data_IF_019366143272
#
_entry.id   IF_019366143272
#
_cell.length_a   1.000
_cell.length_b   1.000
_cell.length_c   1.000
_cell.angle_alpha   90.00
_cell.angle_beta   90.00
_cell.angle_gamma   90.00
#
_symmetry.space_group_name_H-M   'P 1'
#
loop_
_entity.id
_entity.type
_entity.pdbx_description
1 polymer ?
#
# COMPACT_ATOMS: atom_id res chain seq x y z
N UNK A 1 17.71 -7.15 8.64
CA UNK A 1 16.49 -8.30 8.32
C UNK A 1 15.73 -9.43 8.55
N UNK A 2 14.10 -8.52 8.10
CA UNK A 2 13.22 -9.08 9.34
C UNK A 2 12.41 -8.18 10.13
N UNK A 3 11.99 -6.86 9.89
CA UNK A 3 10.93 -6.61 10.59
C UNK A 3 10.48 -5.40 9.68
N UNK A 4 11.22 -4.90 8.55
CA UNK A 4 10.53 -3.38 7.83
C UNK A 4 9.38 -3.43 7.21
N UNK A 5 9.03 -4.28 6.18
CA UNK A 5 7.69 -4.49 5.52
C UNK A 5 6.47 -4.29 6.19
N UNK A 6 6.53 -4.51 7.88
CA UNK A 6 5.55 -4.99 8.63
C UNK A 6 5.45 -3.61 8.94
N UNK A 7 5.96 -2.56 8.95
CA UNK A 7 6.07 -1.39 9.46
C UNK A 7 4.51 -0.21 9.17
N UNK A 8 4.56 -0.78 7.71
CA UNK A 8 3.72 0.05 6.84
C UNK A 8 2.52 -0.55 7.48
N UNK A 9 2.31 -2.00 8.18
CA UNK A 9 1.60 -2.02 9.17
C UNK A 9 1.31 -2.42 10.92
N UNK A 10 3.12 -1.54 11.12
CA UNK A 10 3.03 -2.12 12.70
C UNK A 10 3.27 -0.82 13.66
N UNK A 11 3.25 -0.10 13.02
CA UNK A 11 3.75 0.83 14.44
C UNK A 11 2.69 1.58 15.30
N UNK A 12 1.53 0.89 15.38
CA UNK A 12 0.97 0.48 16.79
C UNK A 12 0.43 -0.43 17.17
N UNK A 13 1.31 -0.89 17.84
CA UNK A 13 1.50 -2.35 18.92
C UNK A 13 1.91 -2.02 20.23
N UNK A 14 2.02 -0.37 20.47
CA UNK A 14 2.88 -0.51 21.84
C UNK A 14 1.99 0.51 22.98
N UNK A 15 0.83 0.50 22.62
CA UNK A 15 -0.57 1.17 23.38
C UNK A 15 -1.84 0.71 23.31
N UNK A 16 -2.06 -0.50 23.03
CA UNK A 16 -3.35 -0.90 23.12
C UNK A 16 -3.73 -2.29 22.40
N UNK A 17 -3.57 -3.44 23.00
CA UNK A 17 -4.01 -5.01 22.25
C UNK A 17 -4.98 -4.51 20.99
N UNK A 18 -4.10 -4.89 19.96
CA UNK A 18 -4.50 -5.35 18.36
C UNK A 18 -3.93 -6.36 17.75
N UNK A 19 -4.57 -7.12 17.85
CA UNK A 19 -4.11 -8.45 16.64
C UNK A 19 -4.58 -8.28 15.44
N UNK A 20 -4.81 -6.93 15.04
CA UNK A 20 -6.01 -6.84 13.80
C UNK A 20 -4.66 -6.37 12.31
N UNK A 21 -3.96 -7.28 12.04
CA UNK A 21 -3.81 -8.33 10.52
C UNK A 21 -3.23 -9.61 10.96
N UNK A 22 -4.06 -10.08 10.06
CA UNK A 22 -3.67 -11.59 10.36
C UNK A 22 -2.31 -11.79 9.36
N UNK A 23 -1.89 -13.00 9.81
CA UNK A 23 -0.60 -13.70 9.77
C UNK A 23 -0.21 -14.12 7.88
N UNK A 24 -1.88 -14.08 7.32
CA UNK A 24 -1.92 -14.59 5.82
C UNK A 24 -1.77 -13.06 4.91
N UNK A 25 -2.16 -12.24 5.60
CA UNK A 25 -1.90 -10.58 5.12
C UNK A 25 -0.34 -10.25 5.32
N UNK A 26 0.32 -10.57 6.59
CA UNK A 26 1.52 -10.25 6.67
C UNK A 26 2.61 -11.47 5.22
N UNK A 27 2.25 -12.66 5.39
CA UNK A 27 2.79 -13.64 4.15
C UNK A 27 2.59 -13.20 2.89
N UNK A 28 1.76 -12.43 2.38
CA UNK A 28 1.21 -11.95 1.24
C UNK A 28 2.23 -11.29 0.62
N UNK A 29 2.31 -10.10 1.75
CA UNK A 29 2.77 -8.46 1.17
C UNK A 29 4.52 -8.85 1.38
N UNK A 30 4.84 -9.99 2.14
CA UNK A 30 6.45 -10.34 2.20
C UNK A 30 6.42 -11.17 0.68
N UNK A 31 5.71 -12.17 0.55
CA UNK A 31 5.73 -12.64 -1.06
C UNK A 31 5.84 -11.62 -2.04
N UNK A 32 5.01 -11.05 -2.10
CA UNK A 32 5.07 -9.89 -3.48
C UNK A 32 5.96 -8.77 -3.28
N UNK A 33 6.60 -8.53 -2.01
CA UNK A 33 7.82 -7.69 -1.86
C UNK A 33 8.68 -8.39 -2.35
N UNK A 34 9.10 -9.55 -2.20
CA UNK A 34 10.30 -10.87 -2.52
C UNK A 34 10.30 -10.39 -4.20
N UNK A 35 9.13 -10.63 -4.90
CA UNK A 35 8.87 -11.20 -5.93
C UNK A 35 9.06 -9.44 -6.51
N UNK A 36 8.81 -8.67 -5.85
CA UNK A 36 8.93 -6.77 -6.78
C UNK A 36 10.24 -6.46 -6.31
N UNK A 37 10.94 -6.62 -5.55
CA UNK A 37 12.39 -5.98 -4.83
C UNK A 37 13.46 -5.94 -6.54
N UNK A 38 13.74 -6.83 -6.63
CA UNK A 38 14.90 -7.46 -7.94
C UNK A 38 14.25 -7.08 -9.42
N UNK A 39 12.87 -6.73 -9.26
CA UNK A 39 12.95 -6.46 -11.00
C UNK A 39 12.29 -4.97 -10.87
N UNK A 40 12.33 -4.40 -9.66
CA UNK A 40 11.79 -2.95 -9.97
C UNK A 40 13.04 -2.10 -9.43
N UNK A 41 13.97 -2.40 -9.54
CA UNK A 41 15.75 -2.10 -9.06
C UNK A 41 15.58 -1.19 -7.42
N UNK A 42 14.23 -1.35 -6.82
CA UNK A 42 14.13 -0.41 -5.80
C UNK A 42 15.23 -1.18 -4.54
N UNK A 43 15.77 -0.24 -3.29
CA UNK A 43 16.53 -0.48 -2.61
C UNK A 43 15.70 -0.88 -1.70
N UNK A 44 15.99 -1.41 -0.38
CA UNK A 44 15.20 -1.90 0.83
C UNK A 44 15.11 -0.41 1.66
N UNK A 45 16.09 0.37 1.53
CA UNK A 45 16.16 1.31 2.18
C UNK A 45 15.28 2.38 1.86
N UNK A 46 14.74 2.34 0.36
CA UNK A 46 13.60 2.98 -0.03
C UNK A 46 12.53 2.57 0.53
N UNK A 47 12.10 1.51 0.76
CA UNK A 47 11.13 0.56 1.38
C UNK A 47 10.85 1.19 2.50
N UNK A 48 12.52 0.67 2.97
CA UNK A 48 12.04 1.68 4.86
C UNK A 48 11.63 2.93 4.97
N UNK A 49 12.37 3.74 4.07
CA UNK A 49 11.98 5.16 4.19
C UNK A 49 10.29 5.49 4.24
N UNK A 50 10.09 4.77 3.32
CA UNK A 50 8.37 4.81 2.62
C UNK A 50 7.46 3.76 3.94
N UNK A 51 8.11 3.51 4.71
CA UNK A 51 7.23 3.04 5.99
C UNK A 51 7.11 3.86 7.20
N UNK A 52 8.21 5.15 6.71
CA UNK A 52 8.06 5.83 8.29
C UNK A 52 7.42 7.19 7.59
N UNK A 53 6.87 7.16 6.54
CA UNK A 53 6.11 8.19 5.61
C UNK A 53 7.17 9.25 4.94
N UNK A 54 7.78 8.59 4.67
CA UNK A 54 9.05 9.63 3.88
C UNK A 54 8.80 8.79 2.29
N UNK A 55 8.52 8.88 1.38
CA UNK A 55 8.51 8.38 -0.02
C UNK A 55 9.28 8.94 -0.82
N UNK A 56 10.46 8.01 -1.07
CA UNK A 56 11.26 8.60 -2.28
C UNK A 56 10.56 9.00 -3.70
N UNK A 57 10.72 10.39 -4.29
CA UNK A 57 10.24 9.87 -5.89
C UNK A 57 10.90 9.64 -6.38
N UNK A 58 11.44 8.82 -6.47
CA UNK A 58 12.39 8.01 -7.37
C UNK A 58 11.48 7.01 -8.06
N UNK A 59 11.97 6.75 -9.55
CA UNK A 59 11.29 5.71 -10.20
C UNK A 59 11.68 4.39 -10.35
N UNK A 60 12.39 3.67 -9.76
CA UNK A 60 12.47 2.40 -9.02
C UNK A 60 11.67 1.94 -7.98
N UNK A 61 11.60 3.07 -6.72
CA UNK A 61 10.64 2.85 -5.77
C UNK A 61 9.43 2.97 -6.69
N UNK A 62 8.72 3.89 -7.50
CA UNK A 62 7.53 4.10 -7.90
C UNK A 62 7.28 2.71 -8.97
N UNK A 63 7.71 2.01 -9.50
CA UNK A 63 7.77 0.68 -9.82
C UNK A 63 7.84 -0.78 -8.94
N UNK A 64 8.50 -0.49 -7.71
CA UNK A 64 7.88 -1.19 -6.88
C UNK A 64 6.90 -1.00 -6.35
N UNK A 65 6.68 -0.14 -5.70
CA UNK A 65 4.96 0.21 -5.46
C UNK A 65 3.71 -0.05 -6.52
N UNK A 66 3.99 0.39 -7.77
CA UNK A 66 3.46 -0.42 -8.91
C UNK A 66 3.42 -1.71 -8.99
N UNK A 67 4.42 -2.41 -9.11
CA UNK A 67 4.56 -3.98 -8.96
C UNK A 67 4.01 -4.99 -7.47
N UNK A 68 3.61 -4.27 -7.06
CA UNK A 68 3.44 -4.78 -5.45
C UNK A 68 1.17 -4.86 -5.29
N UNK A 69 1.09 -3.61 -5.75
CA UNK A 69 -0.27 -3.21 -6.07
C UNK A 69 -0.91 -4.05 -7.47
N UNK A 70 0.17 -3.88 -7.83
CA UNK A 70 -0.72 -4.74 -9.39
C UNK A 70 -0.54 -6.16 -9.09
N UNK A 71 0.49 -6.95 -8.09
CA UNK A 71 0.22 -8.33 -7.66
C UNK A 71 -0.61 -8.79 -6.98
N UNK A 72 -0.95 -7.64 -6.11
CA UNK A 72 -2.36 -7.47 -5.53
C UNK A 72 -3.76 -7.78 -5.88
N UNK A 73 -3.86 -7.17 -7.00
CA UNK A 73 -5.05 -6.80 -7.74
C UNK A 73 -5.35 -5.48 -8.13
N UNK A 74 -5.37 -4.60 -7.53
CA UNK A 74 -5.18 -3.22 -7.10
C UNK A 74 -5.18 -2.81 -8.54
N UNK A 75 -4.43 -3.00 -9.93
CA UNK A 75 -4.56 -2.36 -11.05
C UNK A 75 -4.98 -3.55 -11.91
N UNK A 76 -5.74 -3.29 -13.17
CA UNK A 76 -6.01 -4.58 -14.06
C UNK A 76 -4.63 -4.20 -15.08
N UNK A 77 -4.66 -5.30 -15.88
CA UNK A 77 -3.68 -5.73 -17.26
C UNK A 77 -3.18 -4.11 -17.74
N UNK A 78 -4.19 -3.42 -18.11
CA UNK A 78 -4.12 -2.32 -19.23
C UNK A 78 -3.98 -1.21 -18.14
N UNK A 79 -3.49 -1.70 -16.80
CA UNK A 79 -3.03 -0.07 -15.85
C UNK A 79 -3.97 0.71 -15.35
N UNK A 80 -5.43 -0.05 -15.24
CA UNK A 80 -6.61 1.09 -15.02
C UNK A 80 -7.08 0.57 -13.11
N UNK A 81 -6.94 1.19 -12.74
CA UNK A 81 -7.41 0.46 -11.06
C UNK A 81 -8.61 -0.20 -11.22
N UNK A 82 -8.80 -0.85 -10.33
CA UNK A 82 -9.74 -2.13 -10.12
C UNK A 82 -10.41 -1.55 -9.06
N UNK A 83 -11.41 -1.02 -9.26
CA UNK A 83 -12.38 -0.45 -8.33
C UNK A 83 -13.08 -1.61 -8.03
N UNK A 84 -13.42 -2.36 -8.35
CA UNK A 84 -13.74 -3.40 -7.40
C UNK A 84 -13.66 -3.98 -6.40
N UNK A 85 -12.58 -4.43 -6.46
CA UNK A 85 -11.27 -5.17 -5.43
C UNK A 85 -10.41 -3.82 -4.46
N UNK A 86 -10.66 -2.60 -4.98
CA UNK A 86 -9.96 -1.89 -4.15
C UNK A 86 -11.21 -1.10 -3.14
N UNK A 87 -12.72 -0.83 -3.85
CA UNK A 87 -13.73 -1.19 -2.87
C UNK A 87 -14.35 -2.05 -1.57
N UNK A 88 -13.63 -3.39 -2.25
CA UNK A 88 -13.85 -4.53 -1.51
C UNK A 88 -13.13 -4.36 -0.14
N UNK A 89 -11.42 -4.14 -0.39
CA UNK A 89 -10.70 -3.74 0.56
C UNK A 89 -11.33 -2.73 1.28
N UNK A 90 -11.42 -1.26 0.92
CA UNK A 90 -11.86 -0.64 1.77
C UNK A 90 -12.97 -0.80 2.81
N UNK A 91 -13.93 -1.48 2.02
CA UNK A 91 -15.64 -2.07 2.71
C UNK A 91 -14.62 -2.88 3.99
N UNK A 92 -13.38 -3.60 4.00
CA UNK A 92 -13.19 -4.93 4.87
C UNK A 92 -12.16 -4.09 6.01
N UNK A 93 -11.48 -3.07 5.61
CA UNK A 93 -10.31 -1.96 6.47
C UNK A 93 -11.27 -1.11 7.17
N UNK A 94 -12.17 -0.57 6.30
CA UNK A 94 -12.73 0.89 7.31
C UNK A 94 -14.14 1.05 7.49
N UNK A 95 -14.35 0.79 8.43
CA UNK A 95 -16.27 0.77 9.30
C UNK A 95 -17.20 1.63 8.41
N UNK A 96 -16.52 3.00 8.86
CA UNK A 96 -17.04 4.03 8.30
C UNK A 96 -17.50 4.65 7.01
N UNK A 97 -18.15 4.38 6.45
CA UNK A 97 -18.70 4.81 4.79
C UNK A 97 -18.61 6.07 4.72
N UNK A 98 -18.75 7.15 5.34
CA UNK A 98 -18.34 8.51 5.15
C UNK A 98 -16.30 8.46 5.04
N UNK A 99 -15.91 8.09 5.56
CA UNK A 99 -14.19 7.89 5.37
C UNK A 99 -13.90 7.08 4.00
N UNK A 100 -14.98 6.21 3.64
CA UNK A 100 -14.69 5.52 2.70
C UNK A 100 -14.87 6.41 1.74
N UNK A 101 -15.64 6.97 1.53
CA UNK A 101 -16.33 8.02 0.35
C UNK A 101 -14.91 8.58 0.34
N UNK A 102 -14.34 9.24 1.63
CA UNK A 102 -13.63 10.43 1.02
C UNK A 102 -12.52 9.97 0.78
N UNK A 103 -11.69 8.95 1.31
CA UNK A 103 -10.51 8.17 0.76
C UNK A 103 -10.47 8.15 -0.99
N UNK A 104 -11.53 7.22 -1.30
CA UNK A 104 -11.86 6.88 -2.55
C UNK A 104 -11.82 8.44 -3.49
N UNK A 105 -12.14 9.60 -3.20
CA UNK A 105 -12.34 10.73 -3.50
C UNK A 105 -11.08 11.21 -3.30
N UNK A 106 -9.93 11.26 -2.51
CA UNK A 106 -8.99 11.92 -2.29
C UNK A 106 -7.74 11.19 -2.98
N UNK A 107 -7.90 9.57 -2.35
CA UNK A 107 -6.29 8.88 -3.03
C UNK A 107 -6.51 7.84 -4.33
N UNK A 108 -7.72 7.74 -4.99
CA UNK A 108 -7.88 6.83 -6.26
C UNK A 108 -8.05 7.75 -7.01
N UNK A 109 -7.25 8.54 -7.35
CA UNK A 109 -6.78 9.64 -8.93
C UNK A 109 -6.04 8.93 -9.53
N UNK A 110 -6.62 8.73 -10.43
CA UNK A 110 -5.72 8.80 -11.76
C UNK A 110 -4.71 9.69 -12.39
N UNK A 111 -3.81 9.17 -12.26
CA UNK A 111 -2.59 9.85 -12.62
C UNK A 111 -1.98 9.67 -14.15
N UNK A 112 -1.04 10.38 -14.78
CA UNK A 112 -0.70 9.97 -15.77
C UNK A 112 0.18 8.84 -16.59
N UNK A 113 0.68 8.05 -15.30
CA UNK A 113 0.93 6.51 -15.41
C UNK A 113 0.54 5.78 -14.30
N UNK A 114 0.56 4.46 -14.39
CA UNK A 114 0.14 3.64 -13.60
C UNK A 114 0.94 3.50 -12.27
N UNK A 115 2.29 3.32 -12.55
CA UNK A 115 3.09 4.06 -11.49
C UNK A 115 2.44 5.17 -10.37
N UNK A 116 2.49 6.09 -11.15
CA UNK A 116 2.65 7.97 -10.54
C UNK A 116 0.97 7.26 -9.82
N UNK A 117 0.19 6.77 -10.39
CA UNK A 117 -0.85 6.23 -10.01
C UNK A 117 -1.11 5.54 -8.16
N UNK A 118 -0.27 4.58 -8.35
CA UNK A 118 0.07 4.00 -7.44
C UNK A 118 0.79 3.89 -6.28
N UNK A 119 1.95 4.83 -6.98
CA UNK A 119 2.93 5.69 -5.89
C UNK A 119 1.84 6.76 -4.99
N UNK A 120 1.16 7.86 -5.54
CA UNK A 120 0.06 8.88 -5.20
C UNK A 120 -1.00 8.33 -4.16
N UNK A 121 -1.56 7.28 -4.65
CA UNK A 121 -2.52 6.64 -4.23
C UNK A 121 -2.05 5.84 -2.45
N UNK A 122 -0.89 5.20 -2.80
CA UNK A 122 0.13 4.42 -1.53
C UNK A 122 0.41 5.74 -0.40
N UNK A 123 1.29 6.84 -0.79
CA UNK A 123 1.45 8.21 -0.51
C UNK A 123 -0.01 9.05 0.26
N UNK A 124 -1.28 8.85 -0.38
CA UNK A 124 -2.07 9.85 0.41
C UNK A 124 -2.82 8.56 1.56
N UNK A 125 -2.83 7.21 1.06
CA UNK A 125 -3.41 6.21 2.14
C UNK A 125 -3.03 6.14 3.38
N UNK A 126 -1.50 6.18 3.40
CA UNK A 126 -0.68 6.46 4.56
C UNK A 126 -1.28 7.56 5.13
N UNK A 127 -1.50 8.52 4.73
CA UNK A 127 -2.12 9.67 5.87
C UNK A 127 -3.54 9.44 6.76
N UNK A 128 -3.76 7.92 6.22
CA UNK A 128 -5.01 7.53 6.69
C UNK A 128 -5.01 6.38 7.60
N UNK A 129 -3.79 5.89 7.94
CA UNK A 129 -3.06 4.36 7.99
C UNK A 129 -3.74 4.14 9.48
N UNK A 130 -4.23 5.16 10.35
CA UNK A 130 -4.43 5.07 11.82
C UNK A 130 -6.30 4.40 11.52
N UNK A 131 -6.92 5.08 10.43
CA UNK A 131 -8.27 4.41 10.11
C UNK A 131 -8.38 3.73 9.08
N UNK A 132 -7.39 2.77 8.77
CA UNK A 132 -7.12 1.70 7.74
C UNK A 132 -7.24 0.33 8.67
N UNK A 133 -6.78 0.35 9.97
CA UNK A 133 -6.53 -0.47 11.06
C UNK A 133 -7.09 -0.36 12.06
#
# INVERSE_FOLDING_TARGET
MNTCCVIFFLAVALLGGIESVSDADKDMVRQLHEKCLPISGATQEMVNQAMTGNFPEDSAFKDHVYCMTKAYGFFKENGQIDIGVVESELHKRIADPVLRTEIKAKCLVLKETPQETAFQATKCLFAYKENIM
#
